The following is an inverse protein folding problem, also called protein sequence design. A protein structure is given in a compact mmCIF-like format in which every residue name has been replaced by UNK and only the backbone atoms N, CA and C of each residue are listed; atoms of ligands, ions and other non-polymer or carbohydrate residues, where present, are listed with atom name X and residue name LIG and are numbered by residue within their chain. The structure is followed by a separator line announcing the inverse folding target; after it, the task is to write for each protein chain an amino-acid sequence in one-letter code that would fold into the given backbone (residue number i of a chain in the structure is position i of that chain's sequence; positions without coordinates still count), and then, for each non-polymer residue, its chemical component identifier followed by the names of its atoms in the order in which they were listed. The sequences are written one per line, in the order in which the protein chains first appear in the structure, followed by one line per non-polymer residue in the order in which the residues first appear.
data_IF_399345986828
#
_entry.id   IF_399345986828
#
_cell.length_a   1.000
_cell.length_b   1.000
_cell.length_c   1.000
_cell.angle_alpha   90.00
_cell.angle_beta   90.00
_cell.angle_gamma   90.00
#
_symmetry.space_group_name_H-M   'P 1'
#
loop_
_entity.id
_entity.type
_entity.pdbx_description
1 polymer ?
#
# COMPACT_ATOMS: atom_id res chain seq x y z
N UNK A 1 -3.37 -2.76 12.11
CA UNK A 1 -3.87 -3.44 10.96
C UNK A 1 -2.29 -3.08 9.43
N UNK A 2 -2.44 -4.30 8.80
CA UNK A 2 -1.50 -4.15 7.69
C UNK A 2 -2.45 -3.80 6.12
N UNK A 3 -2.47 -3.37 5.36
CA UNK A 3 -2.83 -3.46 4.16
C UNK A 3 -1.78 -3.27 3.07
N UNK A 4 -1.58 -4.42 2.18
CA UNK A 4 -0.68 -4.35 1.59
C UNK A 4 -1.03 -4.56 -0.31
N UNK A 5 -0.32 -3.77 -1.16
CA UNK A 5 -1.02 -3.80 -2.37
C UNK A 5 0.56 -4.12 -2.99
N UNK A 6 0.09 -5.41 -3.91
CA UNK A 6 1.55 -5.93 -4.73
C UNK A 6 1.29 -5.17 -6.70
N UNK A 7 2.09 -4.45 -7.06
CA UNK A 7 1.81 -4.24 -8.12
C UNK A 7 3.37 -4.94 -9.21
N UNK A 8 3.21 -4.82 -10.30
CA UNK A 8 3.96 -5.14 -11.29
C UNK A 8 4.25 -4.32 -12.30
N UNK A 9 5.64 -3.67 -12.39
CA UNK A 9 5.92 -2.81 -13.70
C UNK A 9 5.22 -1.69 -13.27
N UNK A 10 5.03 -1.25 -12.10
CA UNK A 10 4.62 -0.12 -11.57
C UNK A 10 5.50 1.14 -10.93
N UNK A 11 4.62 1.20 -9.75
CA UNK A 11 5.85 1.53 -8.73
C UNK A 11 5.14 1.86 -7.04
N UNK A 12 6.03 1.84 -6.42
CA UNK A 12 5.45 1.65 -5.18
C UNK A 12 4.30 2.61 -4.92
N UNK A 13 5.16 4.54 -5.18
CA UNK A 13 4.19 4.71 -4.54
C UNK A 13 2.68 4.73 -5.26
N UNK A 14 2.73 3.89 -6.46
CA UNK A 14 1.33 3.81 -7.23
C UNK A 14 0.62 3.05 -6.19
N UNK A 15 1.37 1.80 -6.02
CA UNK A 15 0.37 0.87 -5.10
C UNK A 15 -0.05 1.58 -3.88
N UNK A 16 0.54 2.76 -3.46
CA UNK A 16 0.34 3.01 -2.15
C UNK A 16 -0.98 3.98 -2.48
N UNK A 17 -1.07 4.63 -3.59
CA UNK A 17 -2.32 5.35 -4.13
C UNK A 17 -3.70 4.88 -4.32
N UNK A 18 -2.96 3.39 -4.82
CA UNK A 18 -4.35 2.35 -5.11
C UNK A 18 -4.79 1.99 -4.08
N UNK A 19 -4.14 1.72 -2.67
CA UNK A 19 -4.62 1.64 -1.62
C UNK A 19 -5.69 2.72 -0.74
N UNK A 20 -5.10 3.96 -1.19
CA UNK A 20 -5.98 5.21 -0.62
C UNK A 20 -6.97 5.29 -1.56
N UNK A 21 -7.08 5.38 -3.09
CA UNK A 21 -8.31 5.01 -3.52
C UNK A 21 -9.28 3.87 -3.52
N UNK A 22 -8.83 2.95 -3.06
CA UNK A 22 -9.83 1.56 -2.98
C UNK A 22 -10.86 1.35 -1.70
N UNK A 23 -11.41 2.87 -1.27
CA UNK A 23 -11.75 2.74 0.11
C UNK A 23 -11.44 1.70 1.12
N UNK A 24 -10.01 1.54 1.57
CA UNK A 24 -9.44 0.64 2.57
C UNK A 24 -10.60 1.34 3.50
N UNK A 25 -10.77 2.63 3.46
CA UNK A 25 -11.54 3.09 4.49
C UNK A 25 -12.85 2.76 5.29
N UNK A 26 -13.79 2.43 3.99
CA UNK A 26 -15.15 1.85 4.13
C UNK A 26 -15.09 0.35 5.30
N UNK A 27 -13.72 -0.71 4.74
CA UNK A 27 -13.62 -1.51 5.65
C UNK A 27 -12.68 -1.11 7.13
N UNK A 28 -12.09 -0.07 6.99
CA UNK A 28 -11.47 0.23 8.30
C UNK A 28 -11.72 1.46 9.07
N UNK A 29 -13.35 2.06 8.52
CA UNK A 29 -13.56 3.26 9.13
C UNK A 29 -13.86 3.18 10.63
N UNK A 30 -14.17 2.24 11.11
CA UNK A 30 -13.84 1.78 12.57
C UNK A 30 -13.11 1.23 13.33
N UNK A 31 -11.81 1.04 12.57
CA UNK A 31 -10.77 0.59 13.21
C UNK A 31 -10.14 1.99 13.89
N UNK A 32 -9.33 1.68 15.01
CA UNK A 32 -9.03 2.77 15.55
C UNK A 32 -7.46 2.19 15.92
N UNK A 33 -6.62 3.20 16.12
CA UNK A 33 -5.08 2.33 16.26
C UNK A 33 -4.06 3.02 15.06
N UNK A 34 -3.21 1.81 15.10
CA UNK A 34 -2.31 2.11 13.96
C UNK A 34 -2.58 1.60 12.81
N UNK A 35 -2.09 1.83 11.96
CA UNK A 35 -2.73 1.77 10.70
C UNK A 35 -1.62 1.59 9.21
N UNK A 36 -1.00 0.46 8.77
CA UNK A 36 0.27 0.72 7.73
C UNK A 36 -0.19 0.17 7.01
N UNK A 37 0.35 1.22 5.93
CA UNK A 37 -0.25 0.92 4.22
C UNK A 37 0.80 0.64 3.62
N UNK A 38 0.96 -0.72 2.81
CA UNK A 38 2.37 -1.01 2.23
C UNK A 38 2.67 -1.11 1.23
N UNK A 39 2.85 -0.51 -0.29
CA UNK A 39 2.98 -0.94 -1.41
C UNK A 39 4.54 -1.23 -1.79
N UNK A 40 4.21 -2.57 -2.47
CA UNK A 40 5.35 -3.22 -3.11
C UNK A 40 5.26 -3.34 -4.69
N UNK A 41 6.33 -3.00 -5.06
CA UNK A 41 6.25 -2.89 -6.56
C UNK A 41 7.15 -4.27 -6.76
N UNK A 42 7.15 -4.98 -7.81
CA UNK A 42 7.98 -5.42 -8.64
C UNK A 42 8.47 -5.18 -10.31
N UNK A 43 9.56 -4.77 -10.79
CA UNK A 43 9.97 -4.44 -11.83
C UNK A 43 10.64 -5.48 -12.51
N UNK A 44 10.15 -5.99 -13.57
CA UNK A 44 10.66 -7.10 -14.07
C UNK A 44 11.99 -7.00 -15.06
N UNK A 45 11.75 -5.85 -15.63
CA UNK A 45 13.13 -5.78 -16.49
C UNK A 45 14.37 -5.21 -15.33
N UNK A 46 14.46 -4.91 -14.18
CA UNK A 46 15.85 -4.73 -13.49
C UNK A 46 15.69 -5.91 -12.16
N UNK A 47 14.22 -6.62 -11.98
CA UNK A 47 14.29 -7.40 -11.33
C UNK A 47 14.11 -7.64 -10.11
N UNK A 48 14.19 -5.88 -9.76
CA UNK A 48 14.16 -5.53 -8.28
C UNK A 48 12.74 -5.51 -7.74
N UNK A 49 12.67 -5.50 -6.64
CA UNK A 49 11.84 -4.67 -5.65
C UNK A 49 11.56 -3.21 -5.03
N UNK A 50 10.35 -3.12 -5.05
CA UNK A 50 10.16 -1.46 -4.56
C UNK A 50 9.25 -1.76 -2.87
N UNK A 51 9.81 -1.25 -2.20
CA UNK A 51 8.59 -1.24 -0.69
C UNK A 51 8.64 0.29 -0.63
N UNK A 52 7.43 0.64 -0.11
CA UNK A 52 7.64 2.01 0.52
C UNK A 52 5.95 1.46 1.26
N UNK A 53 6.33 2.34 2.64
CA UNK A 53 5.58 1.94 3.83
C UNK A 53 5.00 3.20 4.55
N UNK A 54 3.46 3.51 4.59
CA UNK A 54 3.09 4.85 4.77
C UNK A 54 2.12 4.00 6.80
N UNK A 55 2.34 5.11 7.70
CA UNK A 55 1.87 4.64 8.80
C UNK A 55 1.02 5.60 9.09
N UNK A 56 -0.59 5.64 8.99
CA UNK A 56 -1.63 5.98 9.56
C UNK A 56 -1.92 6.18 10.84
N UNK A 57 -2.44 7.03 11.67
CA UNK A 57 -2.67 6.63 13.11
C UNK A 57 -3.74 7.06 12.75
N UNK A 58 -4.89 6.48 13.50
CA UNK A 58 -6.66 6.86 13.57
C UNK A 58 -6.82 6.60 15.40
#
# INVERSE_FOLDING_TARGET
AVVIELKWDKSASGALAQIKNKNYGDALKDYQGNLLLVGINYDKTTKKHECLIEKIQK
#
